data_IF_460946426630
#
_entry.id   IF_460946426630
#
_cell.length_a   1.000
_cell.length_b   1.000
_cell.length_c   1.000
_cell.angle_alpha   90.00
_cell.angle_beta   90.00
_cell.angle_gamma   90.00
#
_symmetry.space_group_name_H-M   'P 1'
#
loop_
_entity.id
_entity.type
_entity.pdbx_description
1 polymer ?
#
# COMPACT_ATOMS: atom_id res chain seq x y z
N UNK A 1 19.42 12.14 -9.29
CA UNK A 1 19.27 12.65 -8.09
C UNK A 1 17.96 12.40 -7.21
N UNK A 2 18.05 11.93 -6.26
CA UNK A 2 16.89 11.51 -5.24
C UNK A 2 15.92 12.96 -5.68
N UNK A 3 14.65 12.44 -5.20
CA UNK A 3 13.31 13.58 -5.36
C UNK A 3 12.77 13.53 -3.61
N UNK A 4 12.36 12.32 -3.48
CA UNK A 4 12.69 12.42 -1.71
C UNK A 4 13.79 11.79 -1.14
N UNK A 5 14.22 12.27 -0.21
CA UNK A 5 15.37 11.75 0.74
C UNK A 5 14.88 11.68 2.14
N UNK A 6 14.73 10.69 2.76
CA UNK A 6 14.41 10.11 4.21
C UNK A 6 15.90 9.80 5.03
N UNK A 7 16.38 10.20 5.83
CA UNK A 7 17.75 10.27 6.82
C UNK A 7 16.94 9.92 7.96
N UNK A 8 17.37 9.05 9.04
CA UNK A 8 17.23 9.26 10.05
C UNK A 8 16.31 9.08 10.82
N UNK A 9 14.81 8.99 10.36
CA UNK A 9 14.20 9.66 10.72
C UNK A 9 13.16 9.08 12.26
N UNK A 10 13.11 9.59 12.97
CA UNK A 10 12.52 8.52 14.61
C UNK A 10 11.31 9.34 14.94
N UNK A 11 10.43 8.50 15.57
CA UNK A 11 8.84 9.20 15.72
C UNK A 11 8.50 8.28 17.40
N UNK A 12 8.29 8.97 18.32
CA UNK A 12 8.03 7.95 19.00
C UNK A 12 6.10 8.84 19.75
N UNK A 13 5.88 8.51 20.56
CA UNK A 13 4.39 8.39 20.53
C UNK A 13 4.03 8.50 22.44
N UNK A 14 3.93 9.29 22.65
CA UNK A 14 3.88 9.32 24.76
C UNK A 14 2.56 9.22 24.84
N UNK A 15 1.62 7.91 25.10
CA UNK A 15 0.53 7.75 25.68
C UNK A 15 0.12 7.56 26.54
N UNK A 16 -0.66 8.53 27.51
CA UNK A 16 -1.80 8.34 28.87
C UNK A 16 -1.70 6.63 29.03
N UNK A 17 -1.37 6.19 30.02
CA UNK A 17 -2.06 4.95 30.75
C UNK A 17 -2.91 5.35 31.36
N UNK A 18 -4.76 4.63 31.44
CA UNK A 18 -6.00 5.09 31.65
C UNK A 18 -5.42 4.11 32.97
N UNK A 19 -5.82 5.02 34.28
CA UNK A 19 -5.58 3.83 35.61
C UNK A 19 -7.08 3.39 35.80
N UNK A 20 -7.16 2.11 35.91
CA UNK A 20 -8.33 1.41 36.24
C UNK A 20 -8.66 1.61 37.82
N UNK A 21 -9.84 1.94 37.87
CA UNK A 21 -10.87 2.21 39.70
C UNK A 21 -11.35 3.44 39.40
N UNK A 22 -12.45 2.94 40.19
CA UNK A 22 -13.79 4.13 40.80
C UNK A 22 -13.56 5.70 41.31
N UNK A 23 -11.60 6.14 41.43
CA UNK A 23 -11.46 7.18 41.72
C UNK A 23 -10.41 7.29 40.41
N UNK A 24 -10.30 6.98 39.69
CA UNK A 24 -9.05 6.95 38.62
C UNK A 24 -8.75 8.88 37.91
N UNK A 25 -9.65 9.00 38.06
CA UNK A 25 -9.85 10.73 37.44
C UNK A 25 -8.82 11.52 38.26
N UNK A 26 -9.35 11.24 39.85
CA UNK A 26 -8.32 12.70 40.50
C UNK A 26 -7.05 11.98 40.61
N UNK A 27 -6.55 10.62 40.69
CA UNK A 27 -5.19 10.16 40.58
C UNK A 27 -4.63 10.13 39.79
N UNK A 28 -5.43 10.50 38.41
CA UNK A 28 -4.67 10.61 36.85
C UNK A 28 -4.23 12.32 36.99
N UNK A 29 -4.63 12.91 37.69
CA UNK A 29 -4.29 14.11 37.50
C UNK A 29 -2.95 14.34 38.28
N UNK A 30 -2.85 13.90 39.28
CA UNK A 30 -1.39 14.12 40.07
C UNK A 30 -0.31 12.98 39.37
N UNK A 31 -0.06 12.17 39.16
CA UNK A 31 0.82 11.06 38.86
C UNK A 31 0.38 10.22 37.58
N UNK A 32 0.55 11.04 36.60
CA UNK A 32 0.71 10.20 34.84
C UNK A 32 0.81 9.35 34.45
N UNK A 33 0.89 8.02 34.95
CA UNK A 33 2.06 7.27 34.13
C UNK A 33 2.09 7.05 32.37
N UNK A 34 2.86 7.26 31.86
CA UNK A 34 2.56 6.85 29.98
C UNK A 34 3.43 5.65 29.45
N UNK A 35 2.68 5.43 28.43
CA UNK A 35 3.63 4.60 27.59
C UNK A 35 4.65 4.82 26.17
N UNK A 36 5.35 4.58 25.95
CA UNK A 36 6.44 5.23 24.91
C UNK A 36 6.27 4.50 24.16
N UNK A 37 5.63 4.59 22.93
CA UNK A 37 5.14 3.67 21.29
C UNK A 37 6.42 4.62 20.00
N UNK A 38 7.32 3.51 20.04
CA UNK A 38 8.24 4.11 18.82
C UNK A 38 7.60 3.53 17.75
N UNK A 39 7.12 3.97 16.94
CA UNK A 39 6.49 4.40 15.57
C UNK A 39 7.32 4.47 14.43
N UNK A 40 8.70 5.21 14.82
CA UNK A 40 9.16 4.90 13.80
C UNK A 40 10.32 4.96 14.19
N UNK A 41 11.29 4.29 14.10
CA UNK A 41 13.07 3.74 14.75
C UNK A 41 13.80 3.88 12.93
N UNK A 42 14.97 4.99 13.49
CA UNK A 42 16.03 5.07 12.52
C UNK A 42 16.02 4.68 10.92
N UNK A 43 14.53 5.13 10.03
CA UNK A 43 14.36 5.19 9.06
C UNK A 43 15.04 5.54 8.02
N UNK A 44 15.28 5.28 7.10
CA UNK A 44 15.77 5.76 5.95
C UNK A 44 15.94 5.46 4.60
N UNK A 45 15.29 5.93 3.68
CA UNK A 45 15.48 5.93 2.06
C UNK A 45 15.49 6.84 1.01
N UNK A 46 15.26 6.59 -0.11
CA UNK A 46 15.03 7.78 -0.90
C UNK A 46 14.10 7.21 -2.43
N UNK A 47 13.55 8.37 -2.74
CA UNK A 47 12.66 7.68 -4.36
C UNK A 47 12.87 8.72 -5.28
N UNK A 48 12.72 7.59 -6.75
CA UNK A 48 13.12 8.62 -7.67
C UNK A 48 11.78 9.73 -8.30
N UNK A 49 12.40 10.65 -8.65
CA UNK A 49 10.64 11.27 -9.72
C UNK A 49 10.00 10.55 -10.73
N UNK A 50 9.00 10.69 -10.28
CA UNK A 50 7.64 9.64 -10.93
C UNK A 50 8.22 8.16 -10.65
N UNK A 51 8.44 7.92 -9.71
CA UNK A 51 8.20 6.61 -9.44
C UNK A 51 7.50 5.73 -8.34
N UNK A 52 6.83 4.57 -8.90
CA UNK A 52 5.70 4.02 -8.13
C UNK A 52 6.23 3.23 -6.58
N UNK A 53 5.90 3.72 -5.56
CA UNK A 53 6.81 2.86 -4.73
C UNK A 53 5.64 2.24 -3.58
N UNK A 54 5.24 0.91 -3.49
CA UNK A 54 4.68 0.12 -2.17
C UNK A 54 5.33 0.18 -0.73
N UNK A 55 4.74 1.30 -0.01
CA UNK A 55 5.07 1.42 1.50
C UNK A 55 4.48 0.12 1.85
N UNK A 56 4.90 -0.93 2.05
CA UNK A 56 3.87 -2.04 2.87
C UNK A 56 4.47 -2.51 4.35
N UNK A 57 3.67 -3.20 5.30
CA UNK A 57 4.15 -3.61 6.50
C UNK A 57 2.50 -3.96 7.28
N UNK A 58 2.62 -4.75 8.78
CA UNK A 58 1.82 -5.54 9.40
C UNK A 58 0.94 -3.78 9.92
N UNK A 59 -0.12 -4.01 10.49
CA UNK A 59 -0.85 -3.09 11.06
C UNK A 59 -0.11 -2.39 12.17
N UNK A 60 0.18 -1.04 12.53
CA UNK A 60 0.90 -0.45 13.57
C UNK A 60 2.74 -0.77 13.19
N UNK A 61 2.90 -0.78 12.49
CA UNK A 61 4.12 -0.83 11.50
C UNK A 61 4.69 0.18 11.58
N UNK A 62 4.06 1.45 11.42
CA UNK A 62 4.50 2.92 11.21
C UNK A 62 4.06 3.67 9.90
N UNK A 63 3.45 2.64 9.06
CA UNK A 63 2.84 3.14 7.54
C UNK A 63 2.40 4.65 7.48
N UNK A 64 1.22 4.92 8.40
CA UNK A 64 0.33 5.83 8.34
C UNK A 64 1.40 6.92 8.73
N UNK A 65 2.08 6.66 10.12
CA UNK A 65 3.20 7.55 10.83
C UNK A 65 4.09 8.62 9.77
N UNK A 66 4.84 7.43 8.89
CA UNK A 66 5.87 7.65 7.99
C UNK A 66 4.63 8.68 6.85
N UNK A 67 3.70 8.30 5.94
CA UNK A 67 2.80 9.05 5.65
C UNK A 67 2.52 10.30 6.11
N UNK A 68 2.04 10.93 7.44
CA UNK A 68 1.88 11.56 7.80
C UNK A 68 3.54 12.58 7.95
N UNK A 69 4.34 11.98 8.23
CA UNK A 69 5.42 13.00 8.34
C UNK A 69 6.00 13.74 6.91
N UNK A 70 5.81 12.14 5.60
CA UNK A 70 6.18 12.93 4.20
C UNK A 70 5.13 13.89 3.82
N UNK A 71 3.62 13.86 4.61
CA UNK A 71 2.95 15.22 4.02
C UNK A 71 2.93 16.17 5.03
N UNK A 72 3.94 16.65 5.53
CA UNK A 72 3.89 17.20 6.38
C UNK A 72 3.22 17.58 8.33
N UNK A 73 1.84 16.70 8.01
CA UNK A 73 1.38 16.45 8.84
C UNK A 73 1.68 16.27 10.29
N UNK A 74 2.76 15.57 10.39
CA UNK A 74 3.48 15.24 11.55
C UNK A 74 4.90 15.66 11.50
N UNK A 75 5.73 16.75 12.59
CA UNK A 75 7.19 16.78 12.55
C UNK A 75 7.71 15.13 13.68
N UNK A 76 8.76 14.37 12.74
CA UNK A 76 9.74 13.01 13.21
C UNK A 76 10.42 14.29 14.25
N UNK A 77 11.01 13.21 15.42
CA UNK A 77 11.37 13.93 16.72
C UNK A 77 12.74 13.63 16.51
N UNK A 78 13.60 13.25 15.19
CA UNK A 78 14.75 13.08 15.02
C UNK A 78 15.30 12.90 13.55
N UNK A 79 16.34 13.08 12.58
CA UNK A 79 16.59 12.74 11.21
C UNK A 79 15.52 13.75 10.25
N UNK A 80 15.97 13.52 9.03
CA UNK A 80 15.98 14.62 8.25
C UNK A 80 14.99 14.18 7.18
N UNK A 81 14.05 15.18 6.27
CA UNK A 81 13.25 15.02 5.16
C UNK A 81 13.24 15.95 4.09
N UNK A 82 13.84 15.80 2.89
CA UNK A 82 13.68 16.60 1.91
C UNK A 82 13.21 16.35 1.18
N UNK A 83 11.81 16.92 0.46
CA UNK A 83 11.22 16.26 -0.65
C UNK A 83 11.32 17.37 -1.93
N UNK A 84 11.77 17.41 -2.92
CA UNK A 84 12.14 18.52 -4.52
C UNK A 84 12.96 19.50 -3.55
N UNK A 85 13.99 20.02 -2.90
CA UNK A 85 14.44 20.66 -2.17
C UNK A 85 13.81 21.63 -1.06
N UNK A 86 12.48 21.03 -0.72
CA UNK A 86 12.04 21.49 0.73
C UNK A 86 11.53 20.47 2.19
N UNK A 87 11.27 21.16 3.23
CA UNK A 87 11.15 20.19 4.46
C UNK A 87 10.18 20.26 4.49
N UNK A 88 9.12 19.04 4.67
CA UNK A 88 7.47 19.28 4.74
C UNK A 88 7.08 20.19 5.77
N UNK A 89 7.61 19.92 6.65
CA UNK A 89 7.13 20.83 7.97
C UNK A 89 7.31 22.34 8.17
N UNK A 90 8.63 22.79 7.64
CA UNK A 90 9.65 24.06 7.68
C UNK A 90 8.67 24.98 6.38
N UNK A 91 8.28 24.15 4.98
CA UNK A 91 7.91 24.83 3.76
C UNK A 91 6.85 24.22 3.78
N UNK A 92 5.93 24.27 4.87
CA UNK A 92 4.65 24.05 4.73
C UNK A 92 3.63 24.30 3.47
N UNK A 93 3.28 25.53 3.50
CA UNK A 93 2.67 26.14 2.79
C UNK A 93 2.99 26.17 1.27
N UNK A 94 4.31 26.11 0.73
CA UNK A 94 4.59 26.13 -0.64
C UNK A 94 4.59 24.40 -1.10
N UNK A 95 5.19 23.26 -0.08
CA UNK A 95 4.81 21.75 -0.24
C UNK A 95 3.63 21.26 -0.28
N UNK A 96 2.30 22.16 0.47
CA UNK A 96 1.06 21.42 0.35
C UNK A 96 0.67 21.61 -1.02
N UNK A 97 1.04 22.73 -1.66
CA UNK A 97 0.35 23.07 -3.09
C UNK A 97 0.82 22.02 -3.95
N UNK A 98 2.20 21.35 -3.84
CA UNK A 98 2.82 20.41 -4.25
C UNK A 98 2.34 18.74 -4.68
N UNK A 99 1.48 18.70 -3.24
CA UNK A 99 1.00 16.99 -2.75
C UNK A 99 0.17 17.15 -2.89
N UNK A 100 -0.66 15.54 -3.48
CA UNK A 100 -1.60 15.02 -2.99
C UNK A 100 -1.64 13.99 -1.94
N UNK A 101 -2.89 13.89 -1.20
CA UNK A 101 -3.11 13.14 0.15
C UNK A 101 -4.19 12.51 -0.45
N UNK A 102 -5.03 11.13 -0.25
CA UNK A 102 -5.74 10.58 0.21
C UNK A 102 -5.85 9.79 1.60
N UNK A 103 -6.34 9.43 2.40
CA UNK A 103 -6.74 8.75 3.48
C UNK A 103 -7.67 7.99 3.39
N UNK A 104 -7.32 6.59 3.06
CA UNK A 104 -8.68 5.65 2.73
C UNK A 104 -9.88 5.41 3.79
N UNK A 105 -9.50 5.89 5.06
CA UNK A 105 -10.76 6.09 6.06
C UNK A 105 -11.50 7.29 6.01
N UNK A 106 -10.41 8.47 5.54
CA UNK A 106 -10.95 9.84 5.79
C UNK A 106 -11.35 10.35 4.41
N UNK A 107 -12.29 11.33 4.57
CA UNK A 107 -12.81 12.05 3.51
C UNK A 107 -12.20 13.45 3.85
N UNK A 108 -11.62 13.67 2.89
CA UNK A 108 -11.58 15.00 2.62
C UNK A 108 -12.56 15.44 2.39
N UNK A 109 -13.34 15.94 0.77
CA UNK A 109 -14.48 15.87 0.85
C UNK A 109 -15.71 16.09 1.90
N UNK A 110 -16.54 16.90 1.30
CA UNK A 110 -17.33 17.86 2.59
C UNK A 110 -18.79 16.97 2.18
N UNK A 111 -19.13 15.85 3.05
CA UNK A 111 -20.30 14.79 3.36
C UNK A 111 -21.57 15.26 2.61
N UNK A 112 -21.80 16.38 3.10
CA UNK A 112 -23.46 16.67 2.83
C UNK A 112 -23.51 17.46 1.40
N UNK A 113 -22.19 17.81 1.11
CA UNK A 113 -22.16 18.75 -0.21
C UNK A 113 -22.02 17.93 -1.62
N UNK A 114 -22.53 17.69 -3.08
CA UNK A 114 -21.99 17.56 -3.71
C UNK A 114 -20.46 17.30 -4.14
N UNK A 115 -20.18 16.49 -4.53
CA UNK A 115 -18.25 16.27 -4.54
C UNK A 115 -17.78 17.42 -5.81
N UNK A 116 -18.72 18.06 -6.58
CA UNK A 116 -18.52 18.96 -7.63
C UNK A 116 -18.16 20.66 -6.60
N UNK A 117 -19.00 20.69 -5.90
CA UNK A 117 -18.61 21.67 -5.06
C UNK A 117 -17.54 22.02 -4.15
N UNK A 118 -17.14 20.49 -3.39
CA UNK A 118 -15.67 20.43 -3.05
C UNK A 118 -14.47 20.76 -3.80
N UNK A 119 -14.69 20.26 -5.12
CA UNK A 119 -13.49 20.36 -6.03
C UNK A 119 -14.10 21.84 -6.34
N UNK A 120 -15.08 22.24 -6.55
CA UNK A 120 -14.80 23.99 -6.94
C UNK A 120 -14.21 25.01 -5.10
N UNK A 121 -14.27 24.00 -4.05
CA UNK A 121 -13.70 24.65 -2.88
C UNK A 121 -12.27 24.57 -2.87
N UNK A 122 -11.43 23.68 -3.06
CA UNK A 122 -10.56 22.97 -3.65
C UNK A 122 -9.58 24.01 -4.66
N UNK A 123 -10.42 24.38 -5.75
CA UNK A 123 -9.72 25.20 -6.72
C UNK A 123 -9.47 26.99 -6.41
N UNK A 124 -10.23 27.46 -4.91
CA UNK A 124 -10.26 28.40 -4.77
C UNK A 124 -9.12 28.44 -3.51
N UNK A 125 -8.78 27.20 -3.11
CA UNK A 125 -8.19 26.92 -1.82
C UNK A 125 -6.67 26.99 -2.11
N UNK A 126 -6.87 25.91 -3.25
CA UNK A 126 -5.32 26.15 -4.36
C UNK A 126 -4.82 27.25 -5.23
N UNK A 127 -6.15 28.17 -5.38
CA UNK A 127 -5.62 29.44 -6.16
C UNK A 127 -5.80 28.98 -7.82
N UNK A 128 -6.25 27.95 -8.11
CA UNK A 128 -6.02 27.05 -9.14
C UNK A 128 -6.96 28.11 -10.56
N UNK A 129 -6.28 28.56 -11.57
CA UNK A 129 -6.99 29.51 -12.72
C UNK A 129 -7.84 28.79 -13.48
N UNK A 130 -9.13 29.94 -13.49
CA UNK A 130 -10.46 29.20 -14.04
C UNK A 130 -10.45 28.26 -15.35
N UNK A 131 -9.12 28.58 -16.44
CA UNK A 131 -9.30 27.61 -17.74
C UNK A 131 -8.48 26.20 -17.10
N UNK A 132 -7.55 26.20 -16.93
CA UNK A 132 -6.77 25.11 -15.66
C UNK A 132 -7.39 24.33 -14.99
N UNK A 133 -8.18 24.87 -13.92
CA UNK A 133 -9.34 24.33 -13.25
C UNK A 133 -10.46 23.33 -14.38
N UNK A 134 -11.00 24.17 -15.32
CA UNK A 134 -12.04 23.99 -15.90
C UNK A 134 -11.35 22.27 -17.04
N UNK A 135 -9.84 22.74 -17.53
CA UNK A 135 -9.16 21.42 -18.00
C UNK A 135 -9.01 20.33 -17.12
N UNK A 136 -8.48 20.39 -15.94
CA UNK A 136 -7.86 19.21 -15.09
C UNK A 136 -9.59 18.65 -14.84
N UNK A 137 -10.12 19.35 -14.35
CA UNK A 137 -11.69 18.61 -13.87
C UNK A 137 -12.24 18.13 -15.12
N UNK A 138 -12.01 18.66 -16.25
CA UNK A 138 -12.88 17.89 -17.05
C UNK A 138 -12.15 16.51 -17.39
N UNK A 139 -10.65 16.28 -17.48
CA UNK A 139 -9.86 15.26 -17.78
C UNK A 139 -10.07 14.29 -16.49
N UNK A 140 -10.13 14.75 -15.19
CA UNK A 140 -10.85 13.30 -13.93
C UNK A 140 -11.76 13.11 -14.33
N UNK A 141 -12.94 14.06 -14.50
CA UNK A 141 -14.18 13.29 -14.92
C UNK A 141 -14.49 12.16 -15.91
N UNK A 142 -13.34 12.14 -16.82
CA UNK A 142 -13.28 11.20 -17.74
C UNK A 142 -12.52 9.50 -17.85
N UNK A 143 -11.37 10.15 -16.92
CA UNK A 143 -10.28 9.05 -16.68
C UNK A 143 -10.94 8.32 -15.07
N UNK A 144 -11.82 8.73 -14.24
CA UNK A 144 -12.43 8.48 -13.18
C UNK A 144 -13.77 8.44 -13.22
N UNK A 145 -14.68 8.22 -14.58
CA UNK A 145 -15.67 8.02 -14.97
C UNK A 145 -16.49 8.55 -13.85
N UNK A 146 -16.39 10.06 -13.66
CA UNK A 146 -17.17 10.72 -12.42
C UNK A 146 -18.78 11.63 -13.22
N UNK A 147 -19.01 11.63 -14.41
CA UNK A 147 -19.93 12.22 -14.76
C UNK A 147 -21.18 12.23 -14.03
N UNK A 148 -21.55 10.87 -13.77
CA UNK A 148 -22.65 10.47 -13.10
C UNK A 148 -23.19 10.84 -11.95
N UNK A 149 -21.98 11.12 -11.21
CA UNK A 149 -21.65 10.70 -9.48
C UNK A 149 -21.05 12.42 -9.01
N UNK A 150 -20.57 13.07 -10.02
CA UNK A 150 -20.08 14.44 -9.50
C UNK A 150 -21.38 14.93 -9.05
N UNK A 151 -22.47 15.49 -9.37
CA UNK A 151 -23.63 16.29 -8.84
C UNK A 151 -24.11 15.43 -7.43
N UNK A 152 -23.83 14.36 -6.80
CA UNK A 152 -24.45 13.44 -5.95
C UNK A 152 -23.52 13.92 -4.87
N UNK A 153 -24.60 14.68 -3.71
CA UNK A 153 -23.56 14.48 -2.14
C UNK A 153 -22.72 13.10 -1.61
N UNK A 154 -21.66 13.78 -0.97
CA UNK A 154 -20.83 12.60 -1.30
C UNK A 154 -21.12 11.67 -0.35
N UNK A 155 -22.16 11.89 1.01
CA UNK A 155 -22.88 11.05 1.91
C UNK A 155 -23.54 9.83 0.83
N UNK A 156 -23.99 10.05 -0.41
CA UNK A 156 -24.88 9.03 -0.71
C UNK A 156 -23.87 8.15 -1.92
N UNK A 157 -23.22 8.75 -2.03
CA UNK A 157 -21.92 7.69 -3.08
C UNK A 157 -21.22 6.52 -2.57
N UNK A 158 -21.23 5.43 -3.02
CA UNK A 158 -20.75 3.64 -2.73
C UNK A 158 -19.45 4.52 -2.38
N UNK A 159 -18.57 3.45 -1.80
CA UNK A 159 -17.58 3.49 -1.32
C UNK A 159 -16.41 3.94 -2.29
N UNK A 160 -16.39 2.88 -3.39
CA UNK A 160 -15.91 3.01 -4.70
C UNK A 160 -15.85 4.45 -5.38
N UNK A 161 -17.14 4.75 -5.53
CA UNK A 161 -17.19 6.06 -5.96
C UNK A 161 -16.95 7.39 -5.33
N UNK A 162 -16.95 7.23 -3.80
CA UNK A 162 -16.27 8.38 -2.82
C UNK A 162 -14.99 8.38 -3.13
N UNK A 163 -14.25 7.22 -3.25
CA UNK A 163 -13.06 6.99 -3.47
C UNK A 163 -12.20 7.71 -4.61
N UNK A 164 -12.96 7.25 -5.74
CA UNK A 164 -12.47 7.83 -7.17
C UNK A 164 -12.72 9.91 -7.05
N UNK A 165 -13.62 10.03 -6.53
CA UNK A 165 -14.15 11.51 -6.22
C UNK A 165 -12.82 12.00 -4.84
N UNK A 166 -12.30 11.25 -4.28
CA UNK A 166 -11.09 11.88 -3.34
C UNK A 166 -9.99 11.42 -3.78
N UNK A 167 -9.85 10.76 -4.99
CA UNK A 167 -8.48 10.75 -5.57
C UNK A 167 -8.38 11.96 -6.90
N UNK A 168 -10.01 12.04 -7.62
CA UNK A 168 -9.74 13.56 -8.40
C UNK A 168 -9.40 14.81 -6.93
N UNK A 169 -10.19 15.05 -6.31
CA UNK A 169 -9.48 16.02 -5.28
C UNK A 169 -7.95 16.25 -4.96
N UNK A 170 -7.77 15.04 -4.59
CA UNK A 170 -6.36 15.38 -4.64
C UNK A 170 -5.21 15.48 -5.75
N UNK A 171 -6.22 15.53 -6.97
CA UNK A 171 -4.63 15.41 -8.28
C UNK A 171 -5.72 16.83 -8.80
N UNK A 172 -6.70 17.70 -8.35
CA UNK A 172 -7.48 19.01 -8.98
C UNK A 172 -6.44 20.22 -9.23
N UNK A 173 -5.32 19.97 -8.21
CA UNK A 173 -4.24 21.15 -8.41
C UNK A 173 -2.91 20.60 -9.17
N UNK A 174 -3.01 19.37 -10.00
CA UNK A 174 -2.08 19.08 -10.65
C UNK A 174 -0.43 18.61 -9.29
N UNK A 175 -0.42 18.07 -8.40
CA UNK A 175 0.75 17.38 -7.43
C UNK A 175 2.01 17.33 -8.00
N UNK A 176 2.93 17.28 -7.76
CA UNK A 176 3.82 16.48 -8.37
C UNK A 176 4.22 15.30 -7.25
N UNK A 177 3.46 14.87 -6.04
CA UNK A 177 3.45 13.41 -5.51
C UNK A 177 2.21 13.29 -5.37
N UNK A 178 1.75 11.92 -5.05
CA UNK A 178 0.60 11.37 -4.45
C UNK A 178 0.61 10.14 -3.87
N UNK A 179 0.62 10.41 -2.09
CA UNK A 179 0.24 10.01 -1.23
C UNK A 179 -0.78 9.17 -1.13
N UNK A 180 -0.73 8.13 -1.09
CA UNK A 180 -2.57 7.38 -1.21
C UNK A 180 -1.80 6.19 -0.04
N UNK A 181 -2.99 6.07 1.38
CA UNK A 181 -2.88 5.35 2.58
C UNK A 181 -4.08 4.76 2.40
N UNK A 182 -3.66 2.82 2.20
CA UNK A 182 -4.88 2.22 2.11
C UNK A 182 -5.95 3.04 0.90
N UNK A 183 -5.96 3.49 -0.22
CA UNK A 183 -6.94 3.64 -1.46
C UNK A 183 -7.91 2.92 -2.11
N UNK A 184 -7.47 1.57 -1.70
CA UNK A 184 -8.61 0.50 -2.46
C UNK A 184 -9.12 -0.58 -1.38
N UNK A 185 -9.02 0.27 -0.47
CA UNK A 185 -9.79 -0.84 1.27
C UNK A 185 -11.19 -0.70 0.71
N UNK A 186 -11.81 -1.74 0.84
CA UNK A 186 -13.31 -2.28 1.01
C UNK A 186 -14.40 -1.74 -0.31
N UNK A 187 -13.08 -1.70 -1.44
CA UNK A 187 -13.67 -1.52 -2.77
C UNK A 187 -13.96 -2.96 -3.39
N UNK A 188 -14.56 -3.27 -4.67
CA UNK A 188 -15.25 -4.18 -5.14
C UNK A 188 -14.71 -4.50 -5.93
N UNK A 189 -14.15 -5.49 -6.55
CA UNK A 189 -13.39 -5.97 -8.17
C UNK A 189 -12.61 -4.49 -9.09
N UNK A 190 -14.25 -4.44 -9.48
CA UNK A 190 -13.85 -3.10 -10.36
C UNK A 190 -14.08 -1.46 -10.20
N UNK A 191 -13.86 -1.32 -9.12
CA UNK A 191 -13.80 0.11 -8.63
C UNK A 191 -12.44 -0.18 -8.42
N UNK A 192 -11.80 -0.99 -7.49
CA UNK A 192 -9.77 -1.42 -7.79
C UNK A 192 -9.36 -1.28 -8.92
N UNK A 193 -9.86 -1.87 -9.71
CA UNK A 193 -9.35 -2.11 -11.37
C UNK A 193 -9.09 -0.63 -11.98
N UNK A 194 -10.43 0.32 -11.97
CA UNK A 194 -10.37 1.66 -12.30
C UNK A 194 -9.45 2.54 -11.38
N UNK A 195 -9.45 2.09 -10.01
CA UNK A 195 -8.06 3.67 -9.96
C UNK A 195 -6.56 2.70 -9.56
N UNK A 196 -6.18 1.08 -9.93
CA UNK A 196 -5.13 1.12 -10.15
C UNK A 196 -4.96 1.68 -11.57
N UNK A 197 -5.71 1.75 -12.69
CA UNK A 197 -5.26 2.00 -14.36
C UNK A 197 -5.14 3.57 -13.80
N UNK A 198 -6.51 3.93 -13.28
CA UNK A 198 -5.78 5.95 -12.96
C UNK A 198 -4.65 6.11 -12.57
N UNK A 199 -4.05 5.58 -11.66
CA UNK A 199 -3.02 5.84 -10.83
C UNK A 199 -1.51 5.65 -11.85
N UNK A 200 -1.61 4.26 -12.85
CA UNK A 200 -0.98 3.89 -13.72
C UNK A 200 -0.89 5.20 -14.65
N UNK A 201 -1.85 5.40 -15.24
CA UNK A 201 -2.34 6.43 -16.45
C UNK A 201 -1.38 7.72 -15.95
N UNK A 202 -2.29 8.37 -14.72
CA UNK A 202 -1.38 9.45 -13.92
C UNK A 202 -0.02 9.45 -13.86
N UNK A 203 0.74 8.43 -13.23
CA UNK A 203 2.26 8.17 -13.11
C UNK A 203 3.05 8.31 -14.96
N UNK A 204 2.43 7.65 -15.55
CA UNK A 204 2.78 7.77 -17.11
C UNK A 204 3.18 9.31 -17.97
N UNK A 205 1.19 9.15 -17.81
CA UNK A 205 1.61 11.06 -18.48
C UNK A 205 2.19 11.79 -18.13
N UNK A 206 1.57 12.54 -16.46
CA UNK A 206 2.06 13.56 -15.82
C UNK A 206 3.23 13.24 -14.84
N UNK A 207 4.65 11.93 -15.22
CA UNK A 207 5.36 11.63 -14.05
C UNK A 207 5.16 12.01 -12.80
N UNK A 208 4.06 11.53 -11.80
CA UNK A 208 3.61 12.05 -10.80
C UNK A 208 3.76 10.76 -9.89
N UNK A 209 5.38 11.36 -8.68
CA UNK A 209 5.73 10.22 -8.27
C UNK A 209 4.57 9.83 -7.17
N UNK A 210 4.00 8.67 -7.00
CA UNK A 210 3.10 8.01 -5.88
C UNK A 210 4.03 6.72 -4.82
N UNK A 211 3.78 7.01 -3.30
CA UNK A 211 4.04 6.39 -2.45
C UNK A 211 2.27 5.82 -1.95
N UNK A 212 2.46 4.34 -2.03
CA UNK A 212 1.20 3.60 -1.68
C UNK A 212 1.29 2.90 -0.43
N UNK A 213 0.77 3.31 0.55
CA UNK A 213 0.54 1.76 1.43
C UNK A 213 -0.97 0.94 1.60
N UNK A 214 -0.97 0.28 0.97
CA UNK A 214 -2.20 -1.65 0.90
C UNK A 214 -1.27 -2.55 1.88
N UNK A 215 -2.71 -3.67 2.40
CA UNK A 215 -2.50 -4.36 3.05
C UNK A 215 -2.54 -5.54 1.35
N UNK A 216 -3.27 -4.94 0.36
CA UNK A 216 -3.59 -5.93 -0.83
C UNK A 216 -2.57 -6.12 -1.69
N UNK A 217 -1.68 -6.64 -1.54
CA UNK A 217 -0.71 -7.17 -2.46
C UNK A 217 -1.15 -7.46 -3.85
N UNK A 218 -2.59 -7.42 -4.32
CA UNK A 218 -2.38 -7.71 -5.55
C UNK A 218 -2.50 -6.15 -5.94
N UNK A 219 -2.75 -4.91 -5.16
CA UNK A 219 -2.08 -3.43 -5.60
C UNK A 219 -1.03 -3.37 -5.71
N UNK A 220 0.04 -3.91 -4.98
CA UNK A 220 1.72 -3.72 -5.18
C UNK A 220 2.27 -4.16 -6.38
N UNK A 221 1.02 -5.77 -6.43
CA UNK A 221 1.52 -6.03 -7.69
C UNK A 221 1.03 -5.68 -9.61
N UNK A 222 0.26 -4.94 -9.11
CA UNK A 222 -0.50 -3.88 -10.10
C UNK A 222 0.20 -2.61 -10.40
N UNK A 223 1.05 -1.56 -9.20
CA UNK A 223 1.18 -0.71 -9.66
C UNK A 223 2.72 -0.47 -9.02
N UNK A 224 3.60 -1.15 -8.01
CA UNK A 224 4.42 -0.90 -8.17
C UNK A 224 5.85 -1.89 -8.42
N UNK A 225 6.85 -1.24 -8.99
CA UNK A 225 8.07 -2.59 -8.96
C UNK A 225 8.79 -2.81 -7.97
N UNK A 226 8.96 -1.46 -7.07
CA UNK A 226 9.58 -1.57 -5.94
C UNK A 226 8.61 -0.93 -4.63
N UNK A 227 9.42 -1.79 -3.56
CA UNK A 227 8.57 -1.85 -2.34
C UNK A 227 9.53 -1.62 -0.85
N UNK A 228 9.00 -0.79 -0.34
CA UNK A 228 9.99 -0.68 1.29
C UNK A 228 9.11 -1.55 2.04
N UNK A 229 9.33 -2.44 2.59
CA UNK A 229 8.80 -3.05 3.60
C UNK A 229 9.23 -2.62 5.07
N UNK A 230 8.44 -2.39 5.62
CA UNK A 230 8.37 -1.74 7.26
C UNK A 230 7.83 -2.70 8.21
N UNK A 231 8.19 -3.15 9.58
CA UNK A 231 8.39 -3.54 10.28
C UNK A 231 8.75 -3.03 11.73
N UNK A 232 7.84 -2.88 13.05
CA UNK A 232 7.99 -2.44 13.95
C UNK A 232 8.51 -1.18 14.06
N UNK A 233 8.49 -0.51 13.18
CA UNK A 233 8.61 0.92 13.27
C UNK A 233 9.98 1.35 12.54
N UNK A 234 10.77 -0.32 11.44
CA UNK A 234 11.92 -0.58 10.92
C UNK A 234 12.00 -0.68 9.40
N UNK A 235 12.99 -0.09 8.83
CA UNK A 235 13.06 -0.90 7.38
C UNK A 235 13.18 -2.32 7.31
N UNK A 236 12.46 -3.09 6.74
CA UNK A 236 13.01 -4.51 6.76
C UNK A 236 13.78 -5.06 4.97
N UNK A 237 12.95 -4.55 4.39
CA UNK A 237 13.11 -4.64 2.67
C UNK A 237 13.30 -3.72 1.86
N UNK A 238 14.30 -3.11 1.61
CA UNK A 238 13.83 -2.30 -0.07
C UNK A 238 14.45 -2.69 -1.19
N UNK A 239 13.62 -2.99 -2.36
CA UNK A 239 13.99 -3.36 -3.48
C UNK A 239 13.10 -3.34 -4.06
N UNK A 240 13.21 -4.32 -5.38
CA UNK A 240 12.14 -4.94 -6.49
C UNK A 240 11.53 -5.40 -5.99
N UNK A 241 9.99 -5.68 -6.65
CA UNK A 241 9.15 -6.83 -6.05
C UNK A 241 9.57 -7.90 -6.55
N UNK A 242 10.28 -8.06 -8.00
CA UNK A 242 10.77 -8.87 -8.73
C UNK A 242 11.99 -10.21 -8.02
N UNK A 243 12.80 -8.96 -7.25
CA UNK A 243 14.06 -9.12 -6.62
C UNK A 243 13.98 -10.24 -5.30
N UNK A 244 12.46 -9.46 -4.70
CA UNK A 244 12.26 -10.56 -3.51
C UNK A 244 11.31 -11.74 -3.83
N UNK A 245 11.25 -11.81 -5.06
CA UNK A 245 9.80 -12.85 -5.41
C UNK A 245 10.99 -13.70 -5.88
N UNK A 246 11.96 -13.31 -6.32
CA UNK A 246 13.00 -14.17 -6.65
C UNK A 246 13.89 -15.20 -5.56
N UNK A 247 13.87 -14.29 -4.35
CA UNK A 247 14.96 -14.74 -3.22
C UNK A 247 13.87 -15.50 -2.23
N UNK A 248 12.83 -15.38 -1.78
CA UNK A 248 11.77 -15.90 -1.17
C UNK A 248 10.46 -16.48 -2.04
N UNK A 249 10.21 -16.77 -3.40
CA UNK A 249 9.26 -17.52 -3.77
C UNK A 249 9.75 -18.40 -4.37
N UNK A 250 10.06 -19.47 -3.57
CA UNK A 250 11.21 -20.33 -4.22
C UNK A 250 10.24 -21.71 -4.22
N UNK A 251 8.95 -21.92 -3.24
CA UNK A 251 8.40 -23.51 -3.29
C UNK A 251 7.29 -22.97 -4.00
N UNK A 252 6.56 -23.96 -4.59
CA UNK A 252 5.48 -23.98 -5.65
C UNK A 252 4.53 -25.03 -5.09
N UNK A 253 3.43 -24.80 -5.14
CA UNK A 253 2.43 -25.34 -5.13
C UNK A 253 1.49 -26.16 -6.10
N UNK A 254 1.46 -27.00 -6.68
CA UNK A 254 1.21 -28.20 -7.27
C UNK A 254 0.43 -29.26 -6.84
N UNK A 255 -0.86 -29.06 -7.47
CA UNK A 255 -2.27 -30.12 -7.33
C UNK A 255 -2.48 -30.80 -8.54
N UNK A 256 -2.69 -31.95 -8.54
CA UNK A 256 -2.66 -33.03 -9.52
C UNK A 256 -4.01 -33.94 -9.28
N UNK A 257 -4.89 -33.47 -9.97
CA UNK A 257 -5.79 -34.35 -10.36
C UNK A 257 -5.89 -35.86 -10.29
N UNK A 258 -6.02 -36.98 -9.89
CA UNK A 258 -5.51 -37.93 -10.38
C UNK A 258 -6.24 -39.06 -8.81
N UNK A 259 -6.67 -40.08 -9.83
CA UNK A 259 -7.17 -41.46 -9.11
C UNK A 259 -6.05 -42.30 -8.11
N UNK A 260 -5.12 -42.36 -8.64
CA UNK A 260 -3.49 -42.83 -8.34
C UNK A 260 -3.07 -42.36 -7.10
N UNK A 261 -2.17 -43.61 -6.31
CA UNK A 261 -2.10 -42.82 -5.31
C UNK A 261 -0.15 -43.06 -5.29
N UNK A 262 -0.21 -41.87 -4.90
CA UNK A 262 1.56 -42.03 -4.84
C UNK A 262 2.06 -41.12 -3.11
N UNK A 263 3.40 -41.95 -2.76
CA UNK A 263 4.06 -40.85 -2.32
C UNK A 263 5.56 -40.94 -2.37
N UNK A 264 5.57 -39.74 -2.23
CA UNK A 264 6.77 -39.25 -2.44
C UNK A 264 8.28 -38.83 -1.51
N UNK A 265 9.32 -38.97 -1.48
CA UNK A 265 10.16 -38.73 -0.08
C UNK A 265 11.54 -38.04 -0.89
N UNK A 266 11.61 -37.17 -1.12
CA UNK A 266 12.75 -36.20 -1.56
C UNK A 266 12.96 -35.56 -1.35
N UNK A 267 14.51 -34.84 -1.08
CA UNK A 267 14.55 -33.47 -0.15
C UNK A 267 14.06 -32.34 -1.07
N UNK A 268 13.67 -31.94 -2.27
CA UNK A 268 12.92 -31.01 -2.88
C UNK A 268 11.60 -31.06 -2.73
N UNK A 269 10.79 -32.00 -2.17
CA UNK A 269 9.32 -32.30 -1.72
C UNK A 269 9.36 -31.46 -0.17
N UNK A 270 8.78 -30.46 -0.15
CA UNK A 270 8.66 -29.93 1.31
C UNK A 270 7.13 -30.42 1.59
N UNK A 271 6.37 -30.73 1.21
CA UNK A 271 5.07 -31.48 1.78
C UNK A 271 4.31 -32.26 0.95
N UNK A 272 4.03 -33.19 0.96
CA UNK A 272 2.50 -33.58 0.41
C UNK A 272 1.30 -34.08 1.25
N UNK A 273 0.60 -33.89 0.28
CA UNK A 273 -0.85 -33.37 1.03
C UNK A 273 -1.90 -34.92 0.26
N UNK A 274 -2.87 -35.51 0.52
CA UNK A 274 -3.77 -35.92 -0.30
C UNK A 274 -4.96 -34.87 -0.32
N UNK A 275 -5.59 -34.33 -1.47
CA UNK A 275 -6.52 -33.66 -1.52
C UNK A 275 -7.90 -34.14 -2.09
N UNK A 276 -9.44 -33.82 -1.82
CA UNK A 276 -10.33 -34.63 -2.31
C UNK A 276 -10.49 -35.26 -4.01
N UNK A 277 -9.46 -34.85 -4.73
CA UNK A 277 -9.84 -35.50 -6.14
C UNK A 277 -8.40 -36.01 -6.43
N UNK A 278 -7.10 -35.94 -5.55
CA UNK A 278 -5.97 -35.93 -6.09
C UNK A 278 -4.83 -35.77 -4.91
N UNK A 279 -3.72 -35.16 -5.10
CA UNK A 279 -2.27 -34.87 -4.69
C UNK A 279 -2.14 -33.29 -4.27
N UNK A 280 -1.56 -33.17 -3.27
CA UNK A 280 -1.00 -31.48 -3.37
C UNK A 280 0.24 -31.90 -3.09
N UNK A 281 1.43 -31.43 -4.13
CA UNK A 281 2.69 -31.05 -3.80
C UNK A 281 3.07 -29.74 -3.56
N UNK A 282 4.53 -29.78 -2.25
CA UNK A 282 4.98 -28.32 -2.27
C UNK A 282 6.25 -28.49 -2.52
N UNK A 283 6.81 -28.50 -3.42
CA UNK A 283 8.35 -28.41 -4.13
C UNK A 283 9.05 -27.02 -3.89
N UNK A 284 10.42 -27.11 -3.73
CA UNK A 284 11.55 -26.27 -3.20
C UNK A 284 12.28 -26.04 -5.12
N UNK A 285 11.46 -24.66 -5.83
CA UNK A 285 11.98 -24.96 -7.40
C UNK A 285 13.85 -24.49 -7.41
N UNK A 286 14.43 -23.99 -6.40
CA UNK A 286 16.08 -24.16 -6.29
C UNK A 286 16.56 -25.78 -6.00
N UNK A 287 15.91 -26.95 -6.27
CA UNK A 287 16.44 -28.05 -5.72
C UNK A 287 16.07 -28.64 -6.97
N UNK A 288 14.41 -28.48 -7.84
CA UNK A 288 14.12 -28.99 -8.96
C UNK A 288 13.58 -28.30 -9.91
N UNK A 289 13.44 -28.50 -11.24
CA UNK A 289 12.84 -27.51 -12.08
C UNK A 289 11.55 -28.32 -12.24
N UNK A 290 10.25 -27.34 -12.23
CA UNK A 290 9.02 -27.86 -12.66
C UNK A 290 8.52 -28.73 -13.94
N UNK A 291 9.49 -28.38 -14.63
CA UNK A 291 9.12 -29.44 -15.71
C UNK A 291 10.14 -30.97 -15.26
N UNK A 292 10.96 -30.93 -14.76
CA UNK A 292 11.42 -32.37 -14.55
C UNK A 292 10.48 -32.93 -13.26
N UNK A 293 9.89 -32.20 -12.39
CA UNK A 293 9.10 -32.47 -11.16
C UNK A 293 7.71 -33.24 -11.85
N UNK A 294 7.31 -32.74 -13.02
CA UNK A 294 6.05 -33.27 -13.95
C UNK A 294 6.11 -34.10 -14.76
N UNK A 295 7.72 -34.24 -15.37
CA UNK A 295 8.08 -35.59 -15.84
C UNK A 295 8.41 -37.20 -15.08
N UNK A 296 8.66 -36.94 -13.68
CA UNK A 296 8.49 -37.39 -12.61
C UNK A 296 7.04 -37.84 -12.35
N UNK A 297 6.72 -37.30 -12.09
CA UNK A 297 5.07 -37.73 -11.85
C UNK A 297 4.14 -38.55 -13.02
N UNK A 298 4.34 -38.08 -14.23
CA UNK A 298 3.77 -38.39 -14.92
C UNK A 298 4.50 -39.74 -15.51
N UNK A 299 5.06 -40.29 -15.26
CA UNK A 299 6.04 -41.77 -15.42
C UNK A 299 5.74 -42.97 -14.24
N UNK A 300 4.76 -42.01 -12.87
CA UNK A 300 4.17 -42.69 -11.84
C UNK A 300 3.11 -43.00 -11.63
N UNK A 301 2.10 -42.30 -12.57
CA UNK A 301 0.85 -41.97 -12.17
C UNK A 301 -0.16 -40.99 -13.52
N UNK A 302 -1.42 -41.30 -13.72
CA UNK A 302 -1.71 -40.90 -14.16
C UNK A 302 -2.57 -39.70 -14.13
N UNK A 303 -2.09 -38.56 -14.66
CA UNK A 303 -2.34 -36.91 -14.61
C UNK A 303 -4.13 -36.69 -15.09
N UNK A 304 -4.85 -35.88 -14.49
CA UNK A 304 -6.25 -36.03 -15.20
C UNK A 304 -5.86 -34.69 -15.37
N UNK A 305 -5.62 -33.90 -14.66
CA UNK A 305 -5.40 -31.94 -14.58
C UNK A 305 -4.25 -31.77 -13.70
N UNK A 306 -3.39 -30.73 -14.25
CA UNK A 306 -2.56 -30.20 -13.42
C UNK A 306 -2.64 -28.41 -13.18
N UNK A 307 -3.06 -27.99 -11.48
CA UNK A 307 -2.61 -26.72 -11.52
C UNK A 307 -1.13 -26.88 -10.99
N UNK A 308 -1.19 -24.96 -10.98
CA UNK A 308 0.62 -24.95 -10.65
C UNK A 308 0.18 -23.61 -10.65
N UNK A 309 0.21 -23.36 -8.92
CA UNK A 309 0.63 -22.15 -7.72
C UNK A 309 1.54 -21.49 -7.75
N UNK A 310 1.63 -20.58 -8.41
CA UNK A 310 2.93 -19.48 -8.18
C UNK A 310 2.60 -18.99 -6.53
N UNK A 311 3.33 -19.32 -5.78
CA UNK A 311 3.08 -19.00 -4.22
C UNK A 311 2.33 -16.98 -4.01
N UNK A 312 1.32 -17.59 -3.56
CA UNK A 312 0.69 -15.60 -3.03
C UNK A 312 1.82 -14.84 -2.63
N UNK A 313 2.13 -13.63 -3.41
CA UNK A 313 2.65 -13.10 -2.41
C UNK A 313 2.89 -12.34 -1.06
N UNK A 314 0.95 -13.05 -0.64
CA UNK A 314 0.86 -12.65 0.77
C UNK A 314 1.28 -13.69 2.04
N UNK A 315 1.75 -14.90 1.52
CA UNK A 315 2.59 -16.39 1.95
C UNK A 315 3.48 -15.61 2.07
N UNK A 316 4.42 -14.86 0.90
CA UNK A 316 5.38 -14.29 0.93
C UNK A 316 5.76 -13.43 2.12
N UNK A 317 5.10 -12.65 2.30
CA UNK A 317 5.32 -11.24 3.22
C UNK A 317 5.14 -11.80 4.40
N UNK A 318 4.22 -12.86 4.84
CA UNK A 318 4.26 -13.24 5.96
C UNK A 318 5.41 -14.28 6.40
N UNK A 319 5.56 -15.05 5.50
CA UNK A 319 6.77 -15.16 5.66
C UNK A 319 8.41 -14.44 6.05
N UNK A 320 8.29 -13.49 5.85
CA UNK A 320 9.36 -12.49 5.86
C UNK A 320 8.45 -11.82 7.68
N UNK A 321 7.70 -11.78 7.76
CA UNK A 321 7.17 -11.21 8.68
C UNK A 321 7.91 -12.10 10.09
N UNK A 322 7.71 -13.60 9.73
CA UNK A 322 7.90 -14.54 10.71
C UNK A 322 9.44 -14.41 10.98
N UNK A 323 10.50 -14.30 9.42
CA UNK A 323 11.62 -14.86 9.88
C UNK A 323 12.49 -13.14 10.28
N UNK A 324 11.97 -11.92 10.56
CA UNK A 324 11.65 -10.85 11.17
C UNK A 324 11.77 -10.48 12.59
N UNK A 325 10.46 -12.03 12.86
CA UNK A 325 10.21 -12.07 14.64
C UNK A 325 9.12 -10.76 14.69
N UNK A 326 8.07 -10.28 13.90
CA UNK A 326 7.38 -9.42 13.85
C UNK A 326 5.75 -9.84 14.16
#
# INVERSE_FOLDING_TARGET
MSFIEVKHINKTFKVPLKSKGRFSTLKTFFNRKYRYINAIQDVSFSIKKGEIVGYIGPNGAGKSTTIKILSGILVPDSGNVVIDHMTPWKDRKKYVSEIGVVFGQRSQLWWDIPAIDSFNLLKDIYKIDDNEYKKNLNELIELLNLKDIINIPVRQLSLGNRMKCEIAAALIHKPKILFLDEPTIGLDAVSKKIVRNFIKKINKLNKVTVILTTHDMSDIEALAKRIILIGKGKILYDGTLSKLKKEYDYIRKISIITKDKLELNNEYIVSQNKIENGLEFKIDIRKIEINEFIKLISSKISIIDIDIDSGNIDELIVKLYEDFKI
#
